data_IF_679023933282
#
_entry.id   IF_679023933282
#
_cell.length_a   1.000
_cell.length_b   1.000
_cell.length_c   1.000
_cell.angle_alpha   90.00
_cell.angle_beta   90.00
_cell.angle_gamma   90.00
#
_symmetry.space_group_name_H-M   'P 1'
#
loop_
_entity.id
_entity.type
_entity.pdbx_description
1 polymer ?
#
# COMPACT_ATOMS: atom_id res chain seq x y z
N UNK A 1 13.21 -0.01 -1.93
CA UNK A 1 12.95 1.56 -1.68
C UNK A 1 12.57 1.99 -0.08
N UNK A 2 11.66 1.36 0.60
CA UNK A 2 11.59 1.79 1.99
C UNK A 2 12.13 0.74 2.45
N UNK A 3 13.45 -0.25 2.52
CA UNK A 3 14.16 -0.61 3.59
C UNK A 3 15.40 0.86 3.17
N UNK A 4 16.00 1.28 1.83
CA UNK A 4 16.75 2.08 2.03
C UNK A 4 16.52 3.25 3.01
N UNK A 5 15.13 4.06 2.49
CA UNK A 5 14.57 5.01 2.87
C UNK A 5 14.68 5.09 4.43
N UNK A 6 13.91 4.07 5.05
CA UNK A 6 13.65 3.75 6.21
C UNK A 6 15.05 4.12 7.10
N UNK A 7 16.48 3.14 6.71
CA UNK A 7 17.79 3.81 7.49
C UNK A 7 18.73 4.66 7.03
N UNK A 8 18.14 5.64 5.42
CA UNK A 8 18.88 7.11 5.50
C UNK A 8 17.77 8.16 6.00
N UNK A 9 16.73 7.53 6.16
CA UNK A 9 15.94 9.36 6.49
C UNK A 9 15.68 9.09 8.19
N UNK A 10 15.86 8.10 8.70
CA UNK A 10 15.54 7.95 10.04
C UNK A 10 16.39 7.47 11.37
N UNK A 11 17.25 7.57 12.29
CA UNK A 11 17.38 6.53 13.31
C UNK A 11 17.06 5.52 14.08
N UNK A 12 15.65 5.47 14.09
CA UNK A 12 14.40 4.69 14.61
C UNK A 12 15.20 3.35 14.44
N UNK A 13 15.52 2.53 15.16
CA UNK A 13 15.37 1.01 14.93
C UNK A 13 13.85 0.45 14.32
N UNK A 14 12.96 0.94 15.25
CA UNK A 14 11.69 0.47 14.82
C UNK A 14 11.55 0.61 13.12
N UNK A 15 11.65 1.81 12.73
CA UNK A 15 10.93 2.35 11.93
C UNK A 15 12.05 1.53 10.30
N UNK A 16 13.39 1.17 10.92
CA UNK A 16 14.22 0.53 9.89
C UNK A 16 13.58 -1.08 9.97
N UNK A 17 12.69 -1.32 10.67
CA UNK A 17 11.69 -2.79 10.38
C UNK A 17 10.88 -3.18 10.03
N UNK A 18 9.65 -1.47 10.69
CA UNK A 18 8.27 -1.78 10.71
C UNK A 18 8.40 -1.27 9.14
N UNK A 19 8.78 -0.30 8.69
CA UNK A 19 8.93 0.43 7.28
C UNK A 19 8.68 -0.80 6.11
N UNK A 20 9.80 -1.47 6.34
CA UNK A 20 9.75 -2.29 4.96
C UNK A 20 9.08 -3.36 5.29
N UNK A 21 8.45 -3.97 6.51
CA UNK A 21 7.59 -4.95 6.62
C UNK A 21 6.44 -4.25 5.89
N UNK A 22 5.80 -3.24 6.72
CA UNK A 22 4.46 -2.50 6.28
C UNK A 22 4.34 -2.95 4.07
N UNK A 23 5.24 -2.59 4.18
CA UNK A 23 5.42 -2.13 2.37
C UNK A 23 5.17 -3.50 1.66
N UNK A 24 6.00 -4.69 2.62
CA UNK A 24 5.95 -6.19 1.91
C UNK A 24 4.41 -6.95 2.15
N UNK A 25 4.35 -6.50 3.36
CA UNK A 25 2.65 -6.94 3.71
C UNK A 25 1.95 -6.49 2.92
N UNK A 26 1.69 -4.97 2.29
CA UNK A 26 0.86 -4.63 1.19
C UNK A 26 0.15 -5.53 0.47
N UNK A 27 -0.94 -5.41 0.13
CA UNK A 27 -1.80 -5.99 -0.97
C UNK A 27 -1.29 -5.29 -2.19
N UNK A 28 -0.88 -6.68 -2.85
CA UNK A 28 -0.60 -6.14 -4.33
C UNK A 28 -2.18 -5.82 -5.14
N UNK A 29 -1.15 -4.90 -6.35
CA UNK A 29 -3.15 -3.96 -7.25
C UNK A 29 -3.58 -4.96 -7.64
N UNK A 30 -3.57 -6.46 -8.20
CA UNK A 30 -4.13 -7.43 -8.62
C UNK A 30 -5.22 -7.83 -7.49
N UNK A 31 -4.71 -8.55 -5.95
CA UNK A 31 -5.55 -8.98 -4.98
C UNK A 31 -6.47 -7.87 -4.84
N UNK A 32 -5.52 -6.55 -4.34
CA UNK A 32 -7.10 -5.92 -4.23
C UNK A 32 -7.95 -5.58 -5.34
N UNK A 33 -7.60 -5.92 -6.19
CA UNK A 33 -8.67 -5.52 -7.15
C UNK A 33 -9.78 -6.65 -6.81
N UNK A 34 -8.81 -7.92 -6.97
CA UNK A 34 -10.11 -8.86 -6.90
C UNK A 34 -10.52 -9.02 -5.57
N UNK A 35 -10.62 -8.60 -4.34
CA UNK A 35 -11.29 -8.39 -3.44
C UNK A 35 -12.23 -7.04 -3.55
N UNK A 36 -12.11 -6.20 -3.97
CA UNK A 36 -13.20 -5.27 -4.35
C UNK A 36 -14.11 -5.86 -5.24
N UNK A 37 -13.99 -6.35 -6.22
CA UNK A 37 -14.70 -6.60 -7.11
C UNK A 37 -15.65 -7.68 -6.43
N UNK A 38 -15.54 -9.06 -5.07
CA UNK A 38 -15.56 -9.93 -4.54
C UNK A 38 -16.73 -9.13 -3.61
N UNK A 39 -16.32 -8.11 -3.08
CA UNK A 39 -17.03 -6.87 -2.23
C UNK A 39 -18.10 -6.45 -2.98
N UNK A 40 -17.93 -6.27 -4.33
CA UNK A 40 -19.63 -5.35 -4.80
C UNK A 40 -19.12 -3.97 -5.02
N UNK A 41 -17.93 -3.56 -4.93
CA UNK A 41 -17.86 -2.35 -4.46
C UNK A 41 -17.60 -1.57 -5.66
N UNK A 42 -18.34 -1.58 -6.63
CA UNK A 42 -18.68 -0.88 -7.83
C UNK A 42 -18.50 0.17 -8.75
N UNK A 43 -17.17 0.87 -9.39
CA UNK A 43 -16.98 1.63 -9.52
C UNK A 43 -15.56 2.15 -8.93
N UNK A 44 -15.09 1.46 -8.33
CA UNK A 44 -13.64 1.71 -7.44
C UNK A 44 -12.56 2.16 -7.97
N UNK A 45 -12.17 2.53 -7.57
CA UNK A 45 -10.71 3.58 -8.10
C UNK A 45 -9.39 3.11 -7.65
N UNK A 46 -9.04 2.73 -8.89
CA UNK A 46 -6.78 2.48 -7.84
C UNK A 46 -6.20 3.38 -8.65
N UNK A 47 -5.38 4.12 -7.85
CA UNK A 47 -4.15 4.91 -8.31
C UNK A 47 -3.07 4.57 -7.50
N UNK A 48 -1.43 4.34 -8.16
CA UNK A 48 -0.02 3.91 -7.34
C UNK A 48 0.16 5.50 -7.51
N UNK A 49 0.60 5.81 -5.81
CA UNK A 49 1.48 6.61 -5.33
C UNK A 49 2.48 6.37 -5.17
N UNK A 50 3.82 6.61 -6.16
CA UNK A 50 5.23 6.54 -5.66
C UNK A 50 5.27 6.73 -4.10
N UNK A 51 6.25 6.32 -3.28
CA UNK A 51 7.32 5.54 -4.15
C UNK A 51 6.67 3.94 -4.44
N UNK A 52 5.90 3.44 -3.23
CA UNK A 52 5.57 1.41 -3.39
C UNK A 52 4.11 2.01 -2.48
N UNK A 53 3.43 2.48 -2.95
CA UNK A 53 2.00 2.39 -2.45
C UNK A 53 0.72 2.68 -3.65
N UNK A 54 -0.55 2.09 -3.26
CA UNK A 54 -1.64 2.09 -3.55
C UNK A 54 -2.62 2.89 -3.25
N UNK A 55 -3.63 3.64 -3.71
CA UNK A 55 -5.03 3.81 -3.06
C UNK A 55 -6.04 3.17 -3.77
N UNK A 56 -6.66 2.20 -2.76
CA UNK A 56 -8.30 2.46 -3.50
C UNK A 56 -9.20 3.17 -3.19
N UNK A 57 -10.08 3.86 -3.75
CA UNK A 57 -11.13 4.86 -3.48
C UNK A 57 -12.46 4.21 -4.03
N UNK A 58 -13.39 4.53 -3.29
CA UNK A 58 -14.76 3.83 -3.94
C UNK A 58 -15.25 4.83 -2.34
N UNK A 59 -16.85 5.02 -2.82
CA UNK A 59 -17.72 5.66 -2.67
C UNK A 59 -19.48 5.25 -3.46
N UNK A 60 -19.85 5.01 -2.36
CA UNK A 60 -21.87 4.72 -1.79
C UNK A 60 -22.09 5.96 -2.66
N UNK A 61 -22.85 5.99 -3.93
CA UNK A 61 -23.70 7.14 -3.88
C UNK A 61 -24.95 6.47 -3.69
#
# INVERSE_FOLDING_TARGET
LAWTACRLLTRSPVVHTDGPLSVAGAFTVNEIKELAGQAGLDGFQITRHWPQRWLLKWSRV
#
